data_IF_599473758734
#
_entry.id   IF_599473758734
#
_cell.length_a   1.000
_cell.length_b   1.000
_cell.length_c   1.000
_cell.angle_alpha   90.00
_cell.angle_beta   90.00
_cell.angle_gamma   90.00
#
_symmetry.space_group_name_H-M   'P 1'
#
loop_
_entity.id
_entity.type
_entity.pdbx_description
1 polymer ?
#
# COMPACT_ATOMS: atom_id res chain seq x y z
N UNK A 1 13.57 -24.08 -21.66
CA UNK A 1 13.60 -22.34 -22.30
C UNK A 1 14.96 -22.00 -22.48
N UNK A 2 15.66 -22.08 -23.64
CA UNK A 2 16.94 -21.13 -24.12
C UNK A 2 16.96 -20.19 -23.37
N UNK A 3 18.14 -19.71 -22.45
CA UNK A 3 18.32 -18.40 -21.82
C UNK A 3 18.32 -17.64 -23.09
N UNK A 4 17.74 -16.64 -22.72
CA UNK A 4 17.76 -15.07 -23.80
C UNK A 4 18.59 -14.18 -23.26
N UNK A 5 20.26 -14.24 -23.60
CA UNK A 5 20.76 -13.44 -23.02
C UNK A 5 20.62 -11.52 -24.11
N UNK A 6 20.40 -11.22 -22.66
CA UNK A 6 20.08 -9.83 -22.93
C UNK A 6 21.47 -9.02 -23.13
N UNK A 7 21.64 -9.03 -24.50
CA UNK A 7 23.07 -8.21 -24.53
C UNK A 7 22.23 -6.93 -24.43
N UNK A 8 23.52 -6.07 -23.27
CA UNK A 8 23.19 -5.07 -23.48
C UNK A 8 24.36 -4.15 -23.89
N UNK A 9 24.82 -3.32 -24.37
CA UNK A 9 25.80 -2.46 -24.38
C UNK A 9 25.68 -0.60 -23.89
N UNK A 10 26.62 -0.71 -22.78
CA UNK A 10 26.10 1.48 -21.77
C UNK A 10 27.16 2.17 -22.82
N UNK A 11 27.85 1.32 -24.02
CA UNK A 11 28.13 2.46 -24.74
C UNK A 11 29.43 3.36 -23.62
N UNK A 12 29.76 4.51 -23.98
CA UNK A 12 30.65 5.35 -22.66
C UNK A 12 30.45 4.98 -21.66
N UNK A 13 29.51 4.60 -21.09
CA UNK A 13 29.66 4.46 -19.68
C UNK A 13 29.99 3.04 -19.30
N UNK A 14 30.57 2.00 -20.34
CA UNK A 14 30.86 0.81 -19.90
C UNK A 14 31.79 0.60 -19.24
N UNK A 15 33.12 1.59 -18.75
CA UNK A 15 33.86 1.19 -18.02
C UNK A 15 33.28 1.74 -16.11
N UNK A 16 32.78 3.09 -16.52
CA UNK A 16 32.31 3.36 -15.21
C UNK A 16 31.45 2.70 -14.54
N UNK A 17 30.30 1.95 -15.15
CA UNK A 17 29.79 1.36 -14.89
C UNK A 17 30.08 -0.30 -14.34
N UNK A 18 31.51 -1.23 -14.86
CA UNK A 18 31.99 -1.98 -14.39
C UNK A 18 33.11 -1.56 -13.45
N UNK A 19 33.68 -0.16 -13.26
CA UNK A 19 34.62 0.39 -12.18
C UNK A 19 33.47 0.18 -10.77
N UNK A 20 32.35 0.71 -11.24
CA UNK A 20 31.40 1.25 -9.71
C UNK A 20 30.78 -0.71 -9.38
N UNK A 21 30.54 -2.16 -10.50
CA UNK A 21 30.24 -3.16 -10.07
C UNK A 21 31.81 -3.51 -9.07
N UNK A 22 32.54 -3.54 -9.42
CA UNK A 22 33.96 -3.98 -9.12
C UNK A 22 34.05 -3.33 -7.46
N UNK A 23 33.62 -1.85 -7.25
CA UNK A 23 33.63 -0.72 -5.91
C UNK A 23 32.43 -1.80 -5.57
N UNK A 24 31.91 -2.01 -5.97
CA UNK A 24 30.49 -2.40 -4.77
C UNK A 24 30.61 -4.21 -4.39
N UNK A 25 31.32 -4.79 -4.80
CA UNK A 25 31.65 -6.42 -4.60
C UNK A 25 32.72 -6.19 -3.53
N UNK A 26 33.65 -4.98 -3.67
CA UNK A 26 34.69 -5.08 -2.85
C UNK A 26 34.02 -4.42 -1.60
N UNK A 27 33.64 -3.55 -1.29
CA UNK A 27 32.95 -3.15 0.16
C UNK A 27 31.47 -3.59 0.14
N UNK A 28 31.76 -4.58 0.02
CA UNK A 28 30.23 -5.90 -0.24
C UNK A 28 28.89 -4.93 0.38
N UNK A 29 28.53 -4.39 -0.17
CA UNK A 29 27.60 -3.48 0.10
C UNK A 29 26.38 -4.44 -0.44
N UNK A 30 25.80 -5.45 -0.81
CA UNK A 30 24.95 -6.22 -1.09
C UNK A 30 25.04 -7.20 0.23
N UNK A 31 25.70 -7.56 1.20
CA UNK A 31 25.70 -8.47 2.33
C UNK A 31 25.64 -7.02 3.47
N UNK A 32 26.04 -5.78 2.98
CA UNK A 32 26.07 -4.66 4.45
C UNK A 32 24.36 -4.31 4.21
N UNK A 33 23.89 -4.17 2.65
CA UNK A 33 22.71 -3.99 2.92
C UNK A 33 21.79 -4.63 3.42
N UNK A 34 22.45 -6.00 3.49
CA UNK A 34 21.35 -7.06 3.75
C UNK A 34 21.31 -7.17 5.66
N UNK A 35 22.24 -6.76 6.15
CA UNK A 35 22.92 -6.64 7.62
C UNK A 35 22.35 -5.22 8.20
N UNK A 36 21.60 -4.66 7.13
CA UNK A 36 21.20 -3.57 8.01
C UNK A 36 22.12 -2.17 7.90
N UNK A 37 22.88 -2.23 7.77
CA UNK A 37 24.52 -1.41 7.66
C UNK A 37 24.26 0.19 7.56
N UNK A 38 23.83 1.03 7.84
CA UNK A 38 23.58 2.18 7.45
C UNK A 38 25.02 3.24 7.47
N UNK A 39 26.34 2.83 7.47
CA UNK A 39 27.26 3.55 7.16
C UNK A 39 27.38 3.43 5.80
N UNK A 40 26.94 2.79 5.05
CA UNK A 40 26.58 2.06 3.55
C UNK A 40 26.42 3.89 2.95
N UNK A 41 25.53 4.63 3.73
CA UNK A 41 25.01 5.95 3.01
C UNK A 41 25.13 7.28 4.03
N UNK A 42 25.76 6.99 5.63
CA UNK A 42 25.59 8.29 6.38
C UNK A 42 26.08 7.74 7.43
N UNK A 43 27.37 8.47 7.76
CA UNK A 43 27.60 8.53 9.54
C UNK A 43 26.78 8.49 10.57
N UNK A 44 25.53 8.89 10.22
CA UNK A 44 24.14 8.55 11.53
C UNK A 44 23.41 7.67 10.96
N UNK A 45 22.50 6.95 11.66
CA UNK A 45 21.49 5.96 11.45
C UNK A 45 20.41 6.67 11.25
N UNK A 46 20.04 7.95 11.54
CA UNK A 46 19.31 8.77 11.35
C UNK A 46 17.89 7.99 9.97
N UNK A 47 16.92 7.96 10.12
CA UNK A 47 16.14 7.86 8.76
C UNK A 47 16.60 6.73 8.10
N UNK A 48 17.69 6.13 8.17
CA UNK A 48 17.73 4.77 7.38
C UNK A 48 17.86 3.03 8.41
N UNK A 49 17.91 3.21 9.60
CA UNK A 49 17.72 2.17 10.18
C UNK A 49 16.26 1.48 10.29
N UNK A 50 15.25 2.40 10.33
CA UNK A 50 13.89 2.39 10.97
C UNK A 50 13.44 2.70 9.05
N UNK A 51 13.89 2.62 8.13
CA UNK A 51 13.53 1.93 7.39
C UNK A 51 14.06 1.18 6.07
N UNK A 52 14.38 0.13 6.38
CA UNK A 52 15.19 -0.73 5.92
C UNK A 52 14.57 -2.21 6.31
N UNK A 53 13.43 -1.99 6.88
CA UNK A 53 12.26 -3.33 6.94
C UNK A 53 11.72 -4.06 5.71
N UNK A 54 11.73 -3.01 4.87
CA UNK A 54 11.28 -3.65 3.46
C UNK A 54 12.03 -5.06 2.88
N UNK A 55 13.61 -5.05 3.22
CA UNK A 55 14.07 -6.09 3.22
C UNK A 55 13.61 -7.45 3.74
N UNK A 56 12.85 -7.54 4.83
CA UNK A 56 11.92 -8.75 5.27
C UNK A 56 10.66 -8.91 4.93
N UNK A 57 9.98 -7.57 4.18
CA UNK A 57 8.87 -7.39 3.80
C UNK A 57 8.18 -8.57 3.53
N UNK A 58 8.94 -9.12 2.12
CA UNK A 58 8.10 -9.72 1.48
C UNK A 58 8.20 -11.63 2.29
N UNK A 59 8.80 -11.85 3.11
CA UNK A 59 8.90 -12.63 3.91
C UNK A 59 7.83 -12.87 4.73
N UNK A 60 7.49 -11.76 5.56
CA UNK A 60 7.06 -11.25 6.41
C UNK A 60 5.42 -11.20 6.10
N UNK A 61 5.25 -10.53 5.03
CA UNK A 61 3.57 -10.27 4.46
C UNK A 61 3.18 -12.13 4.23
N UNK A 62 4.47 -12.81 3.27
CA UNK A 62 3.69 -14.22 3.06
C UNK A 62 3.39 -14.86 4.28
N UNK A 63 3.88 -14.72 5.61
CA UNK A 63 3.70 -15.43 6.88
C UNK A 63 2.25 -15.10 7.06
N UNK A 64 1.78 -13.75 6.75
CA UNK A 64 0.91 -13.13 7.57
C UNK A 64 -0.64 -13.52 6.11
N UNK A 65 -0.28 -14.61 4.95
CA UNK A 65 -1.44 -14.16 3.89
C UNK A 65 -2.48 -14.98 4.35
N UNK A 66 -2.36 -16.33 5.32
CA UNK A 66 -3.71 -16.93 5.79
C UNK A 66 -4.46 -16.10 6.65
N UNK A 67 -3.61 -15.63 7.83
CA UNK A 67 -4.09 -14.76 8.49
C UNK A 67 -4.81 -13.61 7.46
N UNK A 68 -4.70 -12.80 6.47
CA UNK A 68 -5.27 -11.76 6.11
C UNK A 68 -6.48 -12.62 5.26
N UNK A 69 -6.44 -13.47 4.88
CA UNK A 69 -7.70 -14.70 4.22
C UNK A 69 -8.95 -14.58 5.15
N UNK A 70 -8.44 -14.80 6.31
CA UNK A 70 -9.38 -15.26 7.77
C UNK A 70 -10.06 -14.47 7.54
N UNK A 71 -9.13 -12.68 7.56
CA UNK A 71 -9.99 -11.56 7.92
C UNK A 71 -11.09 -11.15 7.33
N UNK A 72 -10.67 -11.16 5.71
CA UNK A 72 -11.50 -11.21 4.84
C UNK A 72 -12.51 -11.56 4.22
N UNK A 73 -12.30 -13.22 4.27
CA UNK A 73 -13.23 -14.12 4.22
C UNK A 73 -14.52 -14.21 4.38
N UNK A 74 -15.44 -13.21 5.65
CA UNK A 74 -16.62 -12.57 5.57
C UNK A 74 -16.91 -11.91 4.80
N UNK A 75 -16.24 -11.18 3.56
CA UNK A 75 -16.70 -10.07 2.87
C UNK A 75 -17.38 -10.80 1.47
N UNK A 76 -17.06 -12.19 1.79
CA UNK A 76 -17.35 -13.32 0.29
C UNK A 76 -19.13 -13.03 0.41
N UNK A 77 -19.68 -13.13 1.74
CA UNK A 77 -21.06 -13.53 1.83
C UNK A 77 -21.63 -12.08 1.42
N UNK A 78 -20.69 -10.69 1.45
CA UNK A 78 -21.48 -9.47 1.45
C UNK A 78 -20.86 -9.18 -0.17
N UNK A 79 -21.02 -10.70 -0.99
CA UNK A 79 -20.69 -10.08 -2.33
C UNK A 79 -19.91 -8.57 -2.78
N UNK A 80 -19.06 -8.19 -2.34
CA UNK A 80 -18.14 -6.69 -2.57
C UNK A 80 -18.00 -6.57 -4.12
N UNK A 81 -18.52 -5.52 -4.85
CA UNK A 81 -18.31 -5.85 -5.86
C UNK A 81 -17.32 -4.30 -6.78
N UNK A 82 -17.09 -3.71 -5.55
CA UNK A 82 -16.07 -2.32 -5.72
C UNK A 82 -15.70 -2.05 -4.42
N UNK A 83 -14.63 -2.05 -4.92
CA UNK A 83 -13.22 -1.94 -3.55
C UNK A 83 -12.12 -0.34 -4.41
N UNK A 84 -12.84 0.22 -3.40
CA UNK A 84 -11.93 2.06 -3.32
C UNK A 84 -10.88 2.31 -2.26
N UNK A 85 -9.63 2.40 -2.84
CA UNK A 85 -8.44 2.27 -2.02
C UNK A 85 -8.55 4.18 -2.31
N UNK A 86 -8.48 4.36 -0.80
CA UNK A 86 -7.77 6.14 -0.30
C UNK A 86 -6.81 6.15 -0.29
N UNK A 87 -5.94 6.22 -0.83
CA UNK A 87 -4.59 6.32 -0.69
C UNK A 87 -3.54 7.06 -1.79
N UNK A 88 -2.53 7.97 -1.20
CA UNK A 88 -1.96 8.72 -1.99
C UNK A 88 -0.36 8.49 -1.81
N UNK A 89 0.39 8.58 -3.07
CA UNK A 89 2.00 8.57 -3.13
C UNK A 89 2.04 6.69 -3.10
N UNK A 90 2.98 6.68 -1.49
CA UNK A 90 3.56 5.52 -1.75
C UNK A 90 2.70 3.88 -0.59
N UNK A 91 1.31 4.74 -0.72
CA UNK A 91 -0.02 3.97 0.11
C UNK A 91 -0.79 3.66 -1.11
N UNK A 92 -0.48 4.20 -2.90
CA UNK A 92 -1.71 3.65 -3.43
C UNK A 92 -0.71 3.04 -4.92
N UNK A 93 0.21 3.47 -5.24
CA UNK A 93 1.10 3.14 -6.22
C UNK A 93 1.47 1.79 -6.69
N UNK A 94 1.73 1.29 -5.54
CA UNK A 94 1.88 -0.46 -5.70
C UNK A 94 0.84 -1.27 -5.90
N UNK A 95 -0.37 -0.83 -5.41
CA UNK A 95 -1.84 -1.08 -5.89
C UNK A 95 -2.61 -0.89 -7.20
N UNK A 96 -1.68 0.21 -7.47
CA UNK A 96 -2.51 0.40 -9.09
C UNK A 96 -1.68 -0.18 -10.05
N UNK A 97 -0.04 -0.25 -9.38
CA UNK A 97 0.80 -1.30 -10.42
C UNK A 97 0.51 -2.16 -10.27
N UNK A 98 -0.23 -3.17 -9.68
CA UNK A 98 -0.57 -4.56 -9.66
C UNK A 98 -2.28 -4.38 -10.18
N UNK A 99 -3.06 -3.76 -9.70
CA UNK A 99 -4.44 -3.79 -10.57
C UNK A 99 -3.97 -3.63 -12.60
N UNK A 100 -2.88 -3.11 -12.66
CA UNK A 100 -2.97 -2.74 -14.22
C UNK A 100 -2.12 -3.78 -14.68
N UNK A 101 -1.34 -4.43 -13.72
CA UNK A 101 -0.69 -5.98 -14.44
C UNK A 101 -1.46 -6.84 -14.35
N UNK A 102 -2.25 -7.13 -13.53
CA UNK A 102 -2.84 -8.79 -13.31
C UNK A 102 -4.44 -8.60 -14.27
N UNK A 103 -4.85 -6.97 -13.73
CA UNK A 103 -6.43 -7.38 -13.78
C UNK A 103 -7.30 -7.49 -12.71
N UNK A 104 -8.46 -7.20 -13.46
CA UNK A 104 -9.70 -7.89 -12.08
C UNK A 104 -9.94 -8.84 -12.89
N UNK A 105 -9.55 -10.52 -12.00
CA UNK A 105 -10.43 -11.72 -12.02
C UNK A 105 -11.86 -11.34 -12.54
N UNK A 106 -12.09 -12.62 -12.99
CA UNK A 106 -14.15 -12.47 -13.37
C UNK A 106 -14.46 -12.76 -11.74
N UNK A 107 -15.76 -12.40 -11.57
CA UNK A 107 -16.55 -12.26 -10.14
C UNK A 107 -15.38 -12.02 -9.17
N UNK A 108 -14.46 -11.19 -9.12
CA UNK A 108 -13.57 -10.90 -8.15
C UNK A 108 -14.34 -8.97 -7.96
N UNK A 109 -13.81 -8.68 -6.95
CA UNK A 109 -14.53 -7.39 -6.68
C UNK A 109 -13.10 -6.56 -7.99
N UNK A 110 -13.74 -5.15 -8.28
CA UNK A 110 -13.18 -4.15 -8.79
C UNK A 110 -12.64 -3.39 -7.95
N UNK A 111 -11.29 -2.99 -8.51
CA UNK A 111 -10.03 -2.02 -7.37
C UNK A 111 -9.97 -0.80 -8.32
N UNK A 112 -10.54 0.34 -7.67
CA UNK A 112 -10.47 1.66 -8.09
C UNK A 112 -9.63 2.62 -6.92
N UNK A 113 -8.44 2.81 -7.24
CA UNK A 113 -7.13 3.75 -6.74
C UNK A 113 -7.65 5.12 -6.55
N UNK A 114 -8.05 5.77 -5.91
CA UNK A 114 -8.28 7.74 -5.58
C UNK A 114 -6.83 8.20 -4.86
N UNK A 115 -6.25 8.24 -6.16
CA UNK A 115 -5.24 9.70 -5.52
C UNK A 115 -4.96 10.81 -6.41
N UNK A 116 -5.86 11.49 -5.88
CA UNK A 116 -6.79 12.72 -5.91
C UNK A 116 -7.11 13.74 -5.31
N UNK A 117 -7.25 15.08 -5.13
CA UNK A 117 -8.10 15.72 -4.71
C UNK A 117 -8.87 16.67 -5.25
N UNK A 118 -8.98 16.30 -6.36
CA UNK A 118 -10.28 17.01 -7.63
C UNK A 118 -11.41 16.62 -7.48
N UNK A 119 -12.28 17.16 -6.83
CA UNK A 119 -13.75 16.79 -6.74
C UNK A 119 -14.49 16.25 -7.66
N UNK A 120 -14.32 16.86 -9.23
CA UNK A 120 -15.11 16.43 -10.36
C UNK A 120 -14.81 14.78 -10.17
N UNK A 121 -13.58 14.00 -10.04
CA UNK A 121 -13.28 13.20 -9.98
C UNK A 121 -13.69 11.99 -8.69
N UNK A 122 -13.94 12.66 -7.69
CA UNK A 122 -13.95 11.92 -6.57
C UNK A 122 -15.59 11.96 -7.33
N UNK A 123 -16.78 12.86 -7.16
CA UNK A 123 -18.11 12.59 -7.47
C UNK A 123 -18.49 11.61 -8.48
N UNK A 124 -17.39 11.74 -9.47
CA UNK A 124 -17.60 10.43 -11.02
C UNK A 124 -17.29 9.37 -10.01
N UNK A 125 -16.49 9.08 -9.43
CA UNK A 125 -16.15 7.79 -8.83
C UNK A 125 -17.12 7.59 -8.12
N UNK A 126 -17.78 8.41 -6.61
CA UNK A 126 -18.98 8.29 -5.74
C UNK A 126 -20.11 8.03 -6.73
N UNK A 127 -20.69 8.27 -7.99
CA UNK A 127 -21.97 8.30 -8.78
C UNK A 127 -21.63 6.98 -9.38
N UNK A 128 -20.67 6.23 -9.48
CA UNK A 128 -20.51 4.86 -9.95
C UNK A 128 -20.45 3.30 -9.89
N UNK A 129 -19.89 3.78 -8.17
CA UNK A 129 -19.95 2.20 -7.12
C UNK A 129 -21.64 2.61 -6.36
N UNK A 130 -21.53 0.71 -6.30
CA UNK A 130 -22.50 0.04 -5.78
C UNK A 130 -22.53 0.51 -4.04
N UNK A 131 -23.19 1.34 -3.67
CA UNK A 131 -22.90 2.27 -2.46
C UNK A 131 -23.11 0.43 -1.04
N UNK A 132 -23.68 -0.23 -1.55
CA UNK A 132 -24.07 -1.34 -1.31
C UNK A 132 -23.38 -2.55 -1.19
N UNK A 133 -22.34 -2.59 -1.68
CA UNK A 133 -21.35 -3.70 -1.91
C UNK A 133 -19.84 -2.80 -2.33
N UNK A 134 -20.01 -1.94 -1.77
CA UNK A 134 -18.74 -1.01 -1.33
C UNK A 134 -17.68 -1.28 -0.61
N UNK A 135 -16.54 -1.12 -0.97
CA UNK A 135 -15.60 -1.52 0.30
C UNK A 135 -14.72 -0.34 0.33
N UNK A 136 -14.21 0.31 0.97
CA UNK A 136 -13.15 1.34 0.94
C UNK A 136 -12.13 1.19 2.11
N UNK A 137 -10.86 1.27 1.34
CA UNK A 137 -9.70 0.94 2.38
C UNK A 137 -9.27 2.35 2.51
N UNK A 138 -8.94 2.89 3.55
CA UNK A 138 -8.26 3.61 4.01
C UNK A 138 -6.71 3.65 4.48
N UNK A 139 -6.00 3.80 3.32
CA UNK A 139 -4.52 3.86 3.78
C UNK A 139 -3.65 4.77 3.79
N UNK A 140 -2.99 5.39 4.82
CA UNK A 140 -2.15 6.57 5.38
C UNK A 140 -1.43 5.67 6.58
N UNK A 141 0.26 6.00 6.08
CA UNK A 141 1.27 5.43 7.50
C UNK A 141 0.45 6.63 8.65
N UNK A 142 1.01 7.73 8.32
CA UNK A 142 0.95 8.87 9.56
C UNK A 142 -0.80 8.93 9.72
N UNK A 143 -1.23 9.06 9.43
CA UNK A 143 -2.64 9.20 9.27
C UNK A 143 -3.32 10.64 9.61
N UNK A 144 -2.18 11.61 8.96
CA UNK A 144 -2.90 12.83 9.35
C UNK A 144 -2.69 13.37 7.66
N UNK A 145 -2.16 12.77 6.59
CA UNK A 145 -2.40 13.37 5.33
C UNK A 145 -3.55 13.88 5.22
N UNK A 146 -3.95 14.99 4.84
CA UNK A 146 -5.51 16.01 4.65
C UNK A 146 -6.13 15.56 3.86
N UNK A 147 -5.54 14.47 2.53
CA UNK A 147 -6.72 14.79 1.55
C UNK A 147 -6.68 13.30 1.90
N UNK A 148 -5.77 12.14 2.42
CA UNK A 148 -6.60 10.89 2.59
C UNK A 148 -7.63 11.03 3.78
N UNK A 149 -8.04 12.00 5.23
CA UNK A 149 -8.41 12.02 5.76
C UNK A 149 -9.72 12.89 5.72
N UNK A 150 -9.89 13.81 4.71
CA UNK A 150 -10.99 14.71 3.48
C UNK A 150 -11.59 13.60 2.86
N UNK A 151 -10.80 12.66 2.17
CA UNK A 151 -11.55 11.33 1.33
C UNK A 151 -12.76 10.77 2.26
N UNK A 152 -11.88 9.99 3.26
CA UNK A 152 -12.39 8.96 4.49
C UNK A 152 -13.54 9.76 5.11
N UNK A 153 -13.65 11.13 5.23
CA UNK A 153 -14.47 11.64 5.95
C UNK A 153 -15.62 11.77 5.19
N UNK A 154 -15.26 12.21 3.29
CA UNK A 154 -16.50 12.33 2.72
C UNK A 154 -16.93 10.53 1.92
N UNK A 155 -16.36 9.74 2.08
CA UNK A 155 -16.93 7.93 1.93
C UNK A 155 -17.23 7.66 2.73
N UNK A 156 -17.55 8.00 4.25
CA UNK A 156 -17.75 7.73 5.06
C UNK A 156 -19.36 7.92 5.38
N UNK A 157 -19.04 9.91 5.29
CA UNK A 157 -20.46 10.20 5.41
C UNK A 157 -21.42 10.00 4.81
N UNK A 158 -21.14 9.40 3.25
CA UNK A 158 -21.89 9.57 2.46
C UNK A 158 -22.40 7.81 2.27
N UNK A 159 -21.59 6.89 2.82
CA UNK A 159 -22.18 5.70 3.62
C UNK A 159 -22.84 5.48 4.50
N UNK A 160 -22.85 6.57 5.55
CA UNK A 160 -23.45 6.52 7.01
C UNK A 160 -25.17 7.37 6.55
N UNK A 161 -24.97 7.79 5.87
CA UNK A 161 -26.56 8.13 4.95
C UNK A 161 -27.62 7.39 4.38
N UNK A 162 -26.82 6.05 4.07
CA UNK A 162 -26.87 4.95 3.17
C UNK A 162 -26.88 3.48 4.53
N UNK A 163 -26.57 3.84 5.02
CA UNK A 163 -26.30 2.61 5.77
C UNK A 163 -26.57 2.79 7.09
N UNK A 164 -26.32 3.91 7.90
CA UNK A 164 -26.63 4.26 9.54
C UNK A 164 -25.53 4.08 10.19
N UNK A 165 -25.75 2.70 11.45
CA UNK A 165 -24.91 2.05 12.12
C UNK A 165 -23.25 1.81 11.36
N UNK A 166 -23.98 0.90 10.39
CA UNK A 166 -23.33 -0.33 9.97
C UNK A 166 -22.42 0.53 8.72
N UNK A 167 -21.94 1.91 8.76
CA UNK A 167 -20.96 2.36 7.94
C UNK A 167 -19.59 1.72 8.10
N UNK A 168 -19.22 1.61 9.51
CA UNK A 168 -17.92 1.52 9.55
C UNK A 168 -17.41 0.54 9.14
N UNK A 169 -18.30 -0.80 8.81
CA UNK A 169 -18.54 -1.92 8.52
C UNK A 169 -18.14 -2.23 6.92
N UNK A 170 -18.08 -1.01 6.06
CA UNK A 170 -17.80 -1.02 4.67
C UNK A 170 -16.17 -0.41 4.54
N UNK A 171 -15.77 -0.20 5.66
CA UNK A 171 -14.16 0.44 6.14
C UNK A 171 -12.81 -0.44 6.69
N UNK A 172 -11.91 -0.68 5.71
CA UNK A 172 -10.19 -1.00 6.16
C UNK A 172 -9.85 0.32 6.50
N UNK A 173 -8.81 -0.14 7.26
CA UNK A 173 -7.69 0.89 7.44
C UNK A 173 -6.67 0.46 7.74
N UNK A 174 -5.07 0.96 6.85
CA UNK A 174 -3.97 -0.07 6.60
C UNK A 174 -3.37 1.91 7.14
N UNK A 175 -2.62 1.59 8.68
CA UNK A 175 -1.76 2.64 8.96
C UNK A 175 -1.01 2.58 10.34
N UNK A 176 -0.11 3.21 10.44
CA UNK A 176 1.06 2.44 11.70
C UNK A 176 0.53 2.20 13.09
N UNK A 177 0.77 1.52 13.93
CA UNK A 177 0.23 1.45 14.93
C UNK A 177 0.76 2.87 16.20
N UNK A 178 -0.11 3.30 16.93
CA UNK A 178 -0.50 4.51 17.53
C UNK A 178 -0.29 5.97 16.60
N UNK A 179 -0.73 5.56 15.41
CA UNK A 179 -0.68 6.60 14.43
C UNK A 179 -2.10 7.21 14.88
N UNK A 180 -2.69 8.56 14.92
CA UNK A 180 -4.20 9.39 14.72
C UNK A 180 -5.05 8.48 14.06
N UNK A 181 -4.74 7.93 13.15
CA UNK A 181 -5.81 7.43 12.19
C UNK A 181 -5.94 5.67 12.71
N UNK A 182 -5.12 4.96 13.22
CA UNK A 182 -5.24 3.88 14.10
C UNK A 182 -6.38 4.55 15.43
N UNK A 183 -6.32 5.72 15.92
CA UNK A 183 -7.36 5.84 16.72
C UNK A 183 -8.76 6.41 16.05
N UNK A 184 -8.23 7.08 15.03
CA UNK A 184 -9.86 7.46 14.64
C UNK A 184 -10.61 6.49 13.91
N UNK A 185 -9.56 5.27 13.55
CA UNK A 185 -10.67 3.94 12.98
C UNK A 185 -11.52 3.18 14.45
N UNK A 186 -10.76 3.30 15.54
CA UNK A 186 -11.45 2.35 16.52
C UNK A 186 -13.04 2.86 17.01
N UNK A 187 -13.27 4.18 16.73
CA UNK A 187 -14.40 5.64 17.01
C UNK A 187 -15.54 5.12 15.76
N UNK A 188 -14.97 4.57 14.90
CA UNK A 188 -16.21 3.87 13.52
C UNK A 188 -16.11 2.86 13.82
N UNK A 189 -16.13 1.81 14.38
CA UNK A 189 -16.07 0.37 14.31
C UNK A 189 -15.91 -0.52 12.77
N UNK A 190 -14.95 -0.58 12.08
CA UNK A 190 -14.66 -0.64 10.50
C UNK A 190 -14.49 -2.12 10.70
N UNK A 191 -14.53 -2.96 9.71
CA UNK A 191 -14.54 -4.04 9.34
C UNK A 191 -13.17 -4.48 9.72
N UNK A 192 -12.50 -3.85 9.81
CA UNK A 192 -11.17 -4.07 10.36
C UNK A 192 -9.71 -2.97 9.99
N UNK A 193 -8.49 -3.33 10.89
CA UNK A 193 -7.51 -2.10 10.91
C UNK A 193 -6.02 -3.51 10.76
N UNK A 194 -5.52 -3.22 9.61
CA UNK A 194 -4.41 -3.66 9.49
C UNK A 194 -2.91 -2.85 9.74
N UNK A 195 -2.61 -3.08 11.03
CA UNK A 195 -1.06 -2.32 11.65
C UNK A 195 0.57 -2.67 10.67
N UNK A 196 0.84 -1.43 9.78
CA UNK A 196 2.03 -1.83 9.24
C UNK A 196 3.36 -1.37 10.22
N UNK A 197 4.19 -2.18 9.26
CA UNK A 197 5.39 -2.34 10.07
C UNK A 197 5.97 -0.90 10.05
N UNK A 198 6.52 -0.07 11.23
CA UNK A 198 6.73 0.93 11.50
C UNK A 198 8.49 1.21 10.35
N UNK A 199 9.13 0.09 10.59
CA UNK A 199 10.50 0.19 9.58
C UNK A 199 10.51 0.21 8.43
N UNK A 200 8.95 0.47 7.47
CA UNK A 200 9.10 0.50 6.23
C UNK A 200 8.42 1.90 5.86
N UNK A 201 9.19 1.94 4.39
CA UNK A 201 9.10 3.61 4.31
C UNK A 201 7.22 3.69 3.98
#
# INVERSE_FOLDING_TARGET
MKDAFINYHLGNYQELAREAWKKTRKDDVARRIRAKDYTLWSASPDEIVNRLGWLDAPGQTLGKIDHIRKILAPLDEKKIKDVILLGMGGSSLAAEVFSKVFGARANYPQLTVLDTTDPAAIINIAQKISWDRALFIVSSKSGTTLEITSLFHFFYNETRKRKGADAGEHFIFITDEGSPLAKTAREFSPFHVFLNNPDIG
#
